data_IF_564315246518
#
_entry.id   IF_564315246518
#
_cell.length_a   1.000
_cell.length_b   1.000
_cell.length_c   1.000
_cell.angle_alpha   90.00
_cell.angle_beta   90.00
_cell.angle_gamma   90.00
#
_symmetry.space_group_name_H-M   'P 1'
#
loop_
_entity.id
_entity.type
_entity.pdbx_description
1 polymer ?
#
# COMPACT_ATOMS: atom_id res chain seq x y z
N UNK A 1 37.92 24.33 -3.27
CA UNK A 1 36.57 23.96 -4.13
C UNK A 1 35.81 24.85 -3.47
N UNK A 2 35.30 26.17 -3.94
CA UNK A 2 34.52 27.13 -3.26
C UNK A 2 32.95 26.38 -3.79
N UNK A 3 32.05 26.09 -2.29
CA UNK A 3 30.92 26.14 -2.76
C UNK A 3 29.76 26.82 -2.51
N UNK A 4 29.34 27.36 -3.85
CA UNK A 4 28.12 28.55 -3.94
C UNK A 4 27.15 27.97 -3.09
N UNK A 5 26.20 28.72 -2.21
CA UNK A 5 24.96 28.74 -1.84
C UNK A 5 23.76 29.37 -2.46
N UNK A 6 23.60 27.34 -3.21
CA UNK A 6 22.61 27.41 -3.99
C UNK A 6 21.23 27.16 -3.21
N UNK A 7 20.69 28.81 -3.44
CA UNK A 7 19.29 29.00 -2.49
C UNK A 7 18.35 28.46 -2.88
N UNK A 8 16.65 28.41 -2.57
CA UNK A 8 15.64 27.64 -2.53
C UNK A 8 15.61 28.72 -4.17
N UNK A 9 15.46 30.15 -4.01
CA UNK A 9 15.32 30.70 -5.43
C UNK A 9 16.22 30.43 -6.60
N UNK A 10 17.44 29.84 -6.26
CA UNK A 10 17.90 29.17 -7.39
C UNK A 10 17.42 28.44 -8.31
N UNK A 11 16.65 27.29 -7.38
CA UNK A 11 15.79 26.11 -7.87
C UNK A 11 14.49 26.57 -8.34
N UNK A 12 14.23 27.66 -7.93
CA UNK A 12 12.78 28.03 -8.21
C UNK A 12 12.78 28.66 -9.69
N UNK A 13 14.36 29.27 -9.44
CA UNK A 13 14.33 30.12 -11.32
C UNK A 13 14.59 29.34 -11.96
N UNK A 14 15.62 28.17 -12.11
CA UNK A 14 15.89 27.37 -12.91
C UNK A 14 14.41 26.18 -13.28
N UNK A 15 13.51 26.06 -12.23
CA UNK A 15 12.30 25.36 -12.50
C UNK A 15 10.97 26.25 -13.59
N UNK A 16 11.42 28.09 -13.30
CA UNK A 16 10.78 29.08 -14.41
C UNK A 16 11.24 28.73 -15.46
N UNK A 17 12.82 28.45 -15.94
CA UNK A 17 13.49 28.41 -16.90
C UNK A 17 13.22 27.17 -17.57
N UNK A 18 12.65 26.22 -16.80
CA UNK A 18 12.62 24.97 -17.86
C UNK A 18 11.46 24.66 -18.62
N UNK A 19 11.22 24.20 -20.21
CA UNK A 19 10.34 23.99 -20.53
C UNK A 19 9.41 23.05 -20.07
N UNK A 20 8.38 23.68 -20.14
CA UNK A 20 6.61 23.43 -19.18
C UNK A 20 6.53 22.18 -19.04
N UNK A 21 6.19 21.00 -18.54
CA UNK A 21 6.20 19.53 -18.08
C UNK A 21 5.43 19.45 -19.30
N UNK A 22 5.54 17.94 -19.46
CA UNK A 22 4.76 17.43 -20.75
C UNK A 22 3.32 16.85 -20.00
N UNK A 23 3.99 15.93 -18.84
CA UNK A 23 2.76 15.63 -18.38
C UNK A 23 2.02 16.41 -18.08
N UNK A 24 1.91 17.87 -17.25
CA UNK A 24 0.89 19.07 -16.85
C UNK A 24 0.01 19.35 -18.13
N UNK A 25 0.74 19.60 -19.47
CA UNK A 25 0.65 19.34 -20.94
C UNK A 25 -0.69 18.75 -21.37
N UNK A 26 -0.12 17.53 -21.30
CA UNK A 26 -1.12 15.93 -21.37
C UNK A 26 -2.72 16.21 -20.53
N UNK A 27 -2.70 16.56 -19.07
CA UNK A 27 -3.71 16.79 -18.51
C UNK A 27 -4.54 17.86 -18.50
N UNK A 28 -3.73 18.99 -19.19
CA UNK A 28 -4.66 20.38 -19.29
C UNK A 28 -5.80 20.23 -19.40
N UNK A 29 -6.79 20.45 -19.47
CA UNK A 29 -8.68 20.64 -19.82
C UNK A 29 -9.00 18.83 -19.75
N UNK A 30 -8.62 18.34 -19.50
CA UNK A 30 -8.69 16.78 -19.13
C UNK A 30 -9.81 16.80 -18.28
N UNK A 31 -11.04 15.47 -18.21
CA UNK A 31 -11.65 15.12 -17.54
C UNK A 31 -11.52 13.55 -16.92
N UNK A 32 -11.08 13.57 -15.68
CA UNK A 32 -10.89 12.24 -15.24
C UNK A 32 -11.96 11.18 -14.52
N UNK A 33 -12.24 10.44 -14.72
CA UNK A 33 -12.87 9.41 -13.72
C UNK A 33 -11.99 8.35 -13.04
N UNK A 34 -12.49 8.28 -11.42
CA UNK A 34 -11.79 7.53 -10.77
C UNK A 34 -12.98 6.66 -9.92
N UNK A 35 -12.45 5.41 -9.76
CA UNK A 35 -13.25 4.12 -9.26
C UNK A 35 -12.57 3.10 -8.00
N UNK A 36 -13.35 3.73 -6.76
CA UNK A 36 -12.13 3.05 -5.40
C UNK A 36 -12.05 4.06 -4.68
N UNK A 37 -12.41 5.60 -4.37
CA UNK A 37 -11.08 6.25 -4.44
C UNK A 37 -11.28 7.03 -3.32
N UNK A 38 -12.35 7.18 -2.08
CA UNK A 38 -12.28 6.68 -0.74
C UNK A 38 -11.29 6.14 -0.10
N UNK A 39 -10.25 5.35 -1.29
CA UNK A 39 -9.35 4.43 -0.34
C UNK A 39 -8.37 5.07 -0.33
N UNK A 40 -7.38 4.07 0.11
CA UNK A 40 -5.79 5.25 0.58
C UNK A 40 -5.37 5.65 -0.22
N UNK A 41 -4.96 4.92 -1.30
CA UNK A 41 -4.17 5.21 -3.14
C UNK A 41 -4.58 6.61 -3.54
N UNK A 42 -5.83 5.96 -3.72
CA UNK A 42 -6.99 6.84 -4.44
C UNK A 42 -7.05 8.41 -3.40
N UNK A 43 -7.09 8.81 -3.02
CA UNK A 43 -6.50 10.21 -1.85
C UNK A 43 -5.65 10.74 -2.29
N UNK A 44 -4.19 10.13 -2.13
CA UNK A 44 -2.91 10.65 -2.86
C UNK A 44 -3.25 11.23 -4.19
N UNK A 45 -3.76 10.51 -4.76
CA UNK A 45 -3.77 10.41 -6.10
C UNK A 45 -4.48 11.95 -6.63
N UNK A 46 -6.03 12.08 -6.16
CA UNK A 46 -5.83 13.47 -6.27
C UNK A 46 -5.16 14.35 -5.89
N UNK A 47 -5.20 14.15 -4.67
CA UNK A 47 -4.01 15.49 -3.73
C UNK A 47 -3.36 15.91 -5.48
N UNK A 48 -2.52 14.81 -5.58
CA UNK A 48 -2.08 15.02 -6.68
C UNK A 48 -1.88 15.77 -7.64
N UNK A 49 -3.22 15.12 -8.29
CA UNK A 49 -3.53 15.35 -9.61
C UNK A 49 -4.01 17.20 -8.62
N UNK A 50 -4.63 17.62 -8.36
CA UNK A 50 -5.12 18.58 -8.28
C UNK A 50 -3.83 19.74 -7.78
N UNK A 51 -2.77 19.20 -6.95
CA UNK A 51 -1.63 20.13 -6.96
C UNK A 51 -0.58 20.25 -8.13
N UNK A 52 -0.64 19.23 -8.95
CA UNK A 52 0.38 18.72 -9.99
C UNK A 52 -0.04 19.24 -11.12
N UNK A 53 -0.97 19.01 -11.96
CA UNK A 53 -1.77 18.80 -13.40
C UNK A 53 -3.28 19.75 -13.07
N UNK A 54 -2.18 21.42 -12.74
CA UNK A 54 -3.34 22.42 -12.86
C UNK A 54 -4.35 22.39 -14.15
N UNK A 55 -5.49 22.68 -13.81
CA UNK A 55 -6.46 23.22 -15.22
C UNK A 55 -7.10 22.12 -15.52
N UNK A 56 -7.33 21.08 -14.56
CA UNK A 56 -8.78 20.07 -15.25
C UNK A 56 -9.66 20.35 -15.24
N UNK A 57 -10.33 19.78 -16.28
CA UNK A 57 -12.15 20.85 -16.53
C UNK A 57 -12.68 19.79 -15.38
N UNK A 58 -13.02 18.29 -14.93
CA UNK A 58 -13.76 17.89 -14.24
C UNK A 58 -12.87 16.46 -13.76
N UNK A 59 -13.53 16.31 -12.34
CA UNK A 59 -13.23 14.61 -11.87
C UNK A 59 -14.67 14.34 -11.44
N UNK A 60 -14.63 13.08 -12.18
CA UNK A 60 -15.69 12.07 -11.54
C UNK A 60 -15.25 11.04 -10.92
N UNK A 61 -16.39 10.76 -9.75
CA UNK A 61 -15.87 9.92 -8.74
C UNK A 61 -17.25 8.88 -8.45
N UNK A 62 -16.98 7.42 -8.44
CA UNK A 62 -17.84 6.32 -8.64
C UNK A 62 -17.70 5.80 -7.14
N UNK A 63 -18.83 6.01 -6.15
CA UNK A 63 -18.93 5.61 -4.70
C UNK A 63 -19.70 4.61 -5.13
N UNK A 64 -19.50 3.35 -4.40
CA UNK A 64 -20.85 2.23 -3.85
C UNK A 64 -21.05 2.23 -2.67
N UNK A 65 -22.49 1.99 -2.63
CA UNK A 65 -22.87 1.79 -1.14
C UNK A 65 -22.58 0.48 -0.41
N UNK A 66 -22.06 0.69 0.88
CA UNK A 66 -22.03 -0.45 2.06
C UNK A 66 -23.06 -0.31 2.72
N UNK A 67 -23.64 -1.64 3.71
CA UNK A 67 -24.32 -1.89 4.72
C UNK A 67 -25.43 -0.78 5.59
N UNK A 68 -26.61 -0.71 4.60
CA UNK A 68 -27.31 0.50 4.76
C UNK A 68 -27.17 1.62 5.02
N UNK A 69 -26.06 2.53 4.80
CA UNK A 69 -25.74 3.96 4.85
C UNK A 69 -26.07 4.79 3.70
N UNK A 70 -26.62 6.10 3.52
CA UNK A 70 -27.63 6.69 2.53
C UNK A 70 -26.06 7.13 1.56
N UNK A 71 -26.05 6.97 0.37
CA UNK A 71 -25.27 7.41 -1.01
C UNK A 71 -24.90 9.00 -0.36
N UNK A 72 -25.47 9.91 -0.02
CA UNK A 72 -25.76 11.22 0.82
C UNK A 72 -24.53 11.31 1.62
N UNK A 73 -24.90 10.37 2.73
CA UNK A 73 -24.06 10.52 3.96
C UNK A 73 -22.49 9.92 3.41
N UNK A 74 -22.28 9.21 2.64
CA UNK A 74 -20.93 8.89 1.98
C UNK A 74 -20.49 10.01 1.34
N UNK A 75 -21.16 10.84 0.59
CA UNK A 75 -20.92 11.65 -0.22
C UNK A 75 -20.40 12.72 0.52
N UNK A 76 -21.23 12.93 1.70
CA UNK A 76 -20.96 14.24 3.02
C UNK A 76 -19.03 13.40 3.41
N UNK A 77 -19.18 12.18 3.90
CA UNK A 77 -17.69 11.81 4.45
C UNK A 77 -16.59 12.17 3.15
N UNK A 78 -16.97 11.98 1.82
CA UNK A 78 -16.61 12.35 0.87
C UNK A 78 -15.96 13.76 0.59
N UNK A 79 -16.59 14.82 0.99
CA UNK A 79 -16.19 16.10 0.90
C UNK A 79 -15.07 16.05 2.13
N UNK A 80 -14.56 15.43 2.71
CA UNK A 80 -13.39 15.48 3.90
C UNK A 80 -11.86 14.39 3.29
N UNK A 81 -12.28 13.69 2.22
CA UNK A 81 -11.15 12.89 1.47
C UNK A 81 -11.57 12.23 0.36
N UNK A 82 -10.71 12.31 -1.02
CA UNK A 82 -10.84 12.52 -2.46
C UNK A 82 -10.86 10.97 -3.48
N UNK A 83 -11.11 10.28 -3.74
CA UNK A 83 -10.79 9.55 -5.33
C UNK A 83 -10.53 8.78 -6.03
N UNK A 84 -10.52 7.41 -6.79
CA UNK A 84 -9.31 6.54 -7.11
C UNK A 84 -9.55 5.87 -8.56
N UNK A 85 -7.86 5.34 -8.70
CA UNK A 85 -8.00 4.55 -9.85
C UNK A 85 -7.25 2.79 -10.38
N UNK A 86 -7.35 2.34 -11.12
CA UNK A 86 -7.45 0.86 -11.10
C UNK A 86 -5.88 0.13 -10.35
N UNK A 87 -5.53 -0.65 -9.22
CA UNK A 87 -3.78 -0.86 -8.88
C UNK A 87 -4.16 -2.45 -8.45
N UNK A 88 -2.78 -3.16 -9.52
CA UNK A 88 -2.68 -4.25 -9.50
C UNK A 88 -2.12 -4.39 -7.94
N UNK A 89 -1.11 -6.06 -8.25
CA UNK A 89 -0.05 -6.43 -6.90
C UNK A 89 0.89 -6.54 -7.57
N UNK A 90 2.07 -6.72 -7.36
CA UNK A 90 3.61 -7.53 -7.79
C UNK A 90 3.32 -9.24 -6.96
N UNK A 91 2.15 -9.46 -6.05
CA UNK A 91 1.81 -10.35 -5.68
C UNK A 91 1.51 -11.82 -6.24
N UNK A 92 0.53 -11.21 -7.70
CA UNK A 92 -0.50 -11.85 -8.03
C UNK A 92 0.02 -13.35 -8.75
N UNK A 93 1.57 -13.02 -8.99
CA UNK A 93 1.93 -14.35 -9.38
C UNK A 93 2.70 -15.46 -8.62
N UNK A 94 2.39 -15.70 -7.36
CA UNK A 94 3.48 -16.40 -6.02
C UNK A 94 3.90 -17.67 -6.67
N UNK A 95 3.67 -18.37 -7.76
CA UNK A 95 4.20 -19.29 -7.97
C UNK A 95 5.37 -19.38 -9.03
N UNK A 96 5.35 -18.45 -9.34
CA UNK A 96 6.32 -17.93 -10.40
C UNK A 96 7.17 -17.62 -10.04
N UNK A 97 8.90 -17.38 -10.41
CA UNK A 97 10.15 -17.26 -9.55
C UNK A 97 10.82 -16.24 -9.93
N UNK A 98 10.39 -16.05 -11.30
CA UNK A 98 10.96 -14.84 -12.16
C UNK A 98 9.74 -13.83 -12.64
N UNK A 99 9.32 -12.47 -11.57
CA UNK A 99 8.03 -11.87 -12.68
C UNK A 99 8.57 -11.00 -13.57
N UNK A 100 8.37 -11.14 -15.06
CA UNK A 100 8.08 -10.00 -15.60
C UNK A 100 7.09 -9.07 -16.44
N UNK A 101 7.14 -7.96 -16.49
CA UNK A 101 6.39 -7.21 -16.77
C UNK A 101 5.91 -7.66 -18.16
N UNK A 102 4.72 -8.86 -17.72
CA UNK A 102 3.65 -9.89 -18.76
C UNK A 102 2.48 -10.55 -18.04
N UNK A 103 1.60 -10.77 -19.11
CA UNK A 103 0.51 -11.51 -18.32
C UNK A 103 0.89 -12.69 -18.10
N UNK A 104 0.22 -13.25 -17.24
CA UNK A 104 0.33 -14.71 -16.78
C UNK A 104 -0.73 -15.50 -16.74
N UNK A 105 -1.07 -16.72 -17.46
CA UNK A 105 -2.45 -17.31 -17.71
C UNK A 105 -2.62 -17.97 -16.00
N UNK A 106 -3.57 -18.04 -15.60
CA UNK A 106 -4.11 -18.56 -14.34
C UNK A 106 -4.78 -19.76 -14.65
N UNK A 107 -4.97 -20.71 -13.76
CA UNK A 107 -5.02 -22.24 -14.35
C UNK A 107 -7.24 -22.33 -14.50
N UNK A 108 -7.37 -21.25 -14.29
CA UNK A 108 -8.45 -21.03 -13.90
C UNK A 108 -9.55 -19.84 -14.80
N UNK A 109 -10.48 -19.38 -15.92
CA UNK A 109 -10.97 -18.80 -16.77
C UNK A 109 -11.79 -17.44 -15.49
N UNK A 110 -11.40 -16.21 -15.90
CA UNK A 110 -11.72 -15.37 -14.61
C UNK A 110 -13.46 -15.55 -14.75
N UNK A 111 -13.62 -15.46 -16.34
CA UNK A 111 -15.40 -16.13 -16.40
C UNK A 111 -16.41 -17.23 -15.70
N UNK A 112 -15.12 -18.40 -15.47
CA UNK A 112 -16.06 -19.55 -14.50
C UNK A 112 -16.08 -19.10 -13.40
N UNK A 113 -15.07 -18.52 -12.93
CA UNK A 113 -15.17 -17.80 -11.69
C UNK A 113 -16.42 -16.68 -11.11
N UNK A 114 -16.35 -15.93 -12.03
CA UNK A 114 -17.47 -15.16 -11.92
C UNK A 114 -18.81 -15.45 -12.12
N UNK A 115 -19.23 -16.81 -12.85
CA UNK A 115 -19.79 -17.58 -13.02
C UNK A 115 -20.30 -18.10 -11.95
N UNK A 116 -19.26 -18.97 -11.27
CA UNK A 116 -19.52 -19.60 -9.76
C UNK A 116 -20.15 -18.67 -8.62
N UNK A 117 -19.54 -17.43 -8.43
CA UNK A 117 -19.71 -16.13 -7.73
C UNK A 117 -21.21 -16.17 -7.69
N UNK A 118 -21.46 -15.96 -9.14
CA UNK A 118 -23.21 -15.66 -9.34
C UNK A 118 -24.10 -16.33 -9.62
N UNK A 119 -23.73 -17.52 -9.51
CA UNK A 119 -24.69 -19.04 -9.26
C UNK A 119 -24.89 -19.76 -8.38
N UNK A 120 -23.68 -19.90 -7.01
CA UNK A 120 -23.48 -20.72 -6.07
C UNK A 120 -24.22 -19.98 -5.08
N UNK A 121 -24.82 -20.58 -3.71
CA UNK A 121 -25.08 -20.11 -2.52
C UNK A 121 -23.65 -19.76 -1.94
N UNK A 122 -23.43 -18.97 -0.95
CA UNK A 122 -22.94 -18.48 0.07
C UNK A 122 -22.10 -19.40 0.67
N UNK A 123 -22.72 -20.27 1.12
CA UNK A 123 -22.17 -21.50 2.35
C UNK A 123 -21.59 -22.24 1.49
N UNK A 124 -21.81 -22.55 -0.24
CA UNK A 124 -21.36 -23.53 -0.95
C UNK A 124 -19.78 -22.74 -1.44
N UNK A 125 -20.22 -21.41 -1.55
CA UNK A 125 -19.31 -20.59 -1.64
C UNK A 125 -17.72 -20.68 -0.77
N UNK A 126 -18.23 -20.10 0.36
CA UNK A 126 -17.45 -20.15 1.46
C UNK A 126 -16.25 -21.58 1.81
N UNK A 127 -16.86 -22.66 1.14
CA UNK A 127 -16.29 -24.20 1.15
C UNK A 127 -15.80 -24.25 0.08
N UNK A 128 -15.56 -23.79 -0.99
CA UNK A 128 -14.91 -23.76 -1.99
C UNK A 128 -13.85 -22.78 -2.12
N UNK A 129 -13.71 -21.66 -1.59
CA UNK A 129 -13.30 -20.53 -1.41
C UNK A 129 -11.56 -21.01 -1.19
N UNK A 130 -11.16 -21.75 -0.29
CA UNK A 130 -9.88 -22.09 0.22
C UNK A 130 -9.07 -22.73 -1.13
N UNK A 131 -10.33 -23.89 -1.94
CA UNK A 131 -9.56 -24.28 -3.01
C UNK A 131 -9.07 -23.36 -3.85
N UNK A 132 -9.76 -22.66 -4.61
CA UNK A 132 -9.79 -21.92 -5.40
C UNK A 132 -8.73 -20.55 -5.12
N UNK A 133 -8.75 -20.31 -4.33
CA UNK A 133 -7.59 -19.17 -3.67
C UNK A 133 -6.33 -20.01 -2.94
N UNK A 134 -6.11 -21.54 -3.44
CA UNK A 134 -5.17 -22.13 -2.12
C UNK A 134 -3.64 -21.72 -3.16
N UNK A 135 -3.35 -21.12 -4.40
CA UNK A 135 -2.51 -20.82 -4.73
C UNK A 135 -1.86 -18.86 -4.65
N UNK A 136 -2.76 -18.38 -3.86
CA UNK A 136 -2.42 -17.10 -3.42
C UNK A 136 -2.85 -16.64 -2.37
N UNK A 137 -1.75 -15.96 -1.54
CA UNK A 137 -1.98 -15.16 -0.36
C UNK A 137 -2.82 -14.91 0.64
N UNK A 138 -3.65 -14.62 -0.37
CA UNK A 138 -5.20 -14.13 -0.19
C UNK A 138 -6.19 -13.45 -0.99
N UNK A 139 -7.44 -13.39 -0.75
CA UNK A 139 -8.97 -13.24 -2.27
C UNK A 139 -8.17 -12.48 -3.05
N UNK A 140 -7.65 -11.04 -2.33
CA UNK A 140 -7.06 -9.77 -2.80
C UNK A 140 -6.31 -9.94 -4.02
N UNK A 141 -5.45 -10.71 -3.70
CA UNK A 141 -4.17 -10.98 -4.69
C UNK A 141 -4.72 -11.77 -5.38
N UNK A 142 -5.26 -12.70 -5.60
CA UNK A 142 -6.36 -13.81 -6.71
C UNK A 142 -7.32 -12.78 -7.22
N UNK A 143 -8.32 -12.27 -6.43
CA UNK A 143 -9.03 -10.96 -7.60
C UNK A 143 -8.28 -10.29 -8.47
N UNK A 144 -7.07 -9.64 -8.32
CA UNK A 144 -6.31 -9.04 -8.65
C UNK A 144 -5.64 -9.61 -9.77
N UNK A 145 -5.55 -11.05 -10.23
CA UNK A 145 -5.17 -11.48 -10.79
C UNK A 145 -5.54 -12.11 -11.87
N UNK A 146 -7.06 -12.38 -11.76
CA UNK A 146 -8.20 -12.78 -12.43
C UNK A 146 -8.58 -11.13 -12.82
N UNK A 147 -8.79 -9.90 -12.49
CA UNK A 147 -8.94 -8.78 -13.16
C UNK A 147 -7.78 -8.65 -14.45
N UNK A 148 -6.44 -8.93 -13.73
CA UNK A 148 -5.58 -8.87 -15.35
C UNK A 148 -5.98 -9.42 -16.31
N UNK A 149 -6.49 -10.83 -15.67
CA UNK A 149 -7.32 -11.79 -17.32
C UNK A 149 -8.21 -10.82 -17.80
N UNK A 150 -9.01 -10.46 -17.04
CA UNK A 150 -10.39 -9.89 -17.85
C UNK A 150 -9.49 -8.36 -18.81
N UNK A 151 -8.98 -7.63 -18.12
CA UNK A 151 -8.09 -6.63 -18.83
C UNK A 151 -7.43 -7.11 -20.04
N UNK A 152 -6.53 -8.35 -20.08
CA UNK A 152 -5.95 -9.34 -21.23
C UNK A 152 -6.79 -9.30 -22.06
N UNK A 153 -8.27 -10.01 -21.82
CA UNK A 153 -9.37 -10.55 -22.71
C UNK A 153 -9.99 -9.39 -23.57
N UNK A 154 -9.91 -8.41 -22.86
CA UNK A 154 -10.53 -6.92 -23.52
C UNK A 154 -9.67 -6.93 -24.93
N UNK A 155 -8.64 -7.22 -24.78
CA UNK A 155 -7.45 -6.77 -25.76
C UNK A 155 -6.90 -5.61 -26.22
N UNK A 156 -7.25 -5.24 -27.69
CA UNK A 156 -6.84 -3.82 -28.05
C UNK A 156 -7.87 -2.78 -27.92
N UNK A 157 -9.46 -3.38 -28.21
CA UNK A 157 -10.57 -2.68 -27.42
C UNK A 157 -10.37 -1.78 -26.29
N UNK A 158 -9.26 -1.62 -25.50
CA UNK A 158 -9.01 -1.38 -23.69
C UNK A 158 -7.95 -0.98 -23.84
N UNK A 159 -7.81 0.31 -23.97
CA UNK A 159 -6.21 1.04 -24.19
C UNK A 159 -6.01 0.92 -22.24
N UNK A 160 -5.22 -0.20 -21.87
CA UNK A 160 -5.09 0.05 -20.23
C UNK A 160 -3.44 -0.30 -19.89
N UNK A 161 -3.06 -0.09 -18.64
CA UNK A 161 -1.79 0.54 -18.17
C UNK A 161 -2.16 -0.29 -16.64
N UNK A 162 -1.42 -1.69 -16.52
CA UNK A 162 -1.29 -2.14 -15.15
C UNK A 162 -0.21 -1.79 -14.12
N UNK A 163 -0.27 -1.35 -13.28
CA UNK A 163 0.90 -0.62 -12.06
C UNK A 163 0.54 -1.91 -10.96
N UNK A 164 1.52 -2.93 -10.80
CA UNK A 164 1.53 -3.64 -9.78
C UNK A 164 2.54 -3.41 -8.98
N UNK A 165 2.13 -3.11 -7.25
CA UNK A 165 2.62 -2.32 -6.55
C UNK A 165 2.91 -3.55 -5.22
N UNK A 166 4.31 -3.26 -4.95
CA UNK A 166 4.31 -4.14 -3.54
C UNK A 166 3.24 -3.54 -2.12
N UNK A 167 3.96 -3.34 -1.15
CA UNK A 167 2.91 -3.06 0.26
C UNK A 167 2.92 -1.87 0.32
N UNK A 168 1.83 -1.18 -0.03
CA UNK A 168 1.50 0.26 -0.45
C UNK A 168 2.11 1.23 1.30
N UNK A 169 2.82 1.79 1.89
CA UNK A 169 2.56 1.87 3.01
C UNK A 169 2.74 3.88 2.74
N UNK A 170 2.55 4.78 4.13
CA UNK A 170 2.48 6.41 4.12
C UNK A 170 4.10 6.84 3.42
N UNK A 171 3.57 8.08 2.84
CA UNK A 171 3.78 9.07 2.29
C UNK A 171 5.68 8.78 2.58
N UNK A 172 6.53 8.51 1.77
CA UNK A 172 7.79 9.83 1.93
C UNK A 172 8.15 10.79 1.94
N UNK A 173 7.43 11.67 0.73
CA UNK A 173 8.16 12.95 0.98
C UNK A 173 6.64 13.99 0.89
N UNK A 174 5.98 13.48 0.07
CA UNK A 174 4.67 14.66 -0.31
C UNK A 174 2.96 13.84 -0.18
N UNK A 175 2.38 14.60 -0.11
CA UNK A 175 2.40 16.05 0.09
C UNK A 175 2.69 16.59 1.70
N UNK A 176 2.86 15.47 2.65
CA UNK A 176 3.24 15.88 3.98
C UNK A 176 3.45 14.26 4.38
N UNK A 177 5.25 14.19 4.50
CA UNK A 177 5.81 12.68 4.64
C UNK A 177 5.47 12.46 5.60
N UNK A 178 4.89 10.46 5.67
CA UNK A 178 4.74 10.11 6.84
C UNK A 178 3.14 10.20 7.00
N UNK A 179 2.50 10.51 6.23
CA UNK A 179 1.25 10.83 6.38
C UNK A 179 0.68 9.24 6.32
N UNK A 180 -0.39 8.50 6.60
CA UNK A 180 -1.29 7.56 6.67
C UNK A 180 -2.17 7.74 7.33
N UNK A 181 -3.29 7.15 6.71
CA UNK A 181 -5.35 6.85 7.41
C UNK A 181 -5.30 5.33 6.84
N UNK A 182 -4.30 4.38 6.95
CA UNK A 182 -4.59 3.04 6.15
C UNK A 182 -3.70 2.03 7.49
N UNK A 183 -4.75 1.70 8.48
CA UNK A 183 -4.51 0.55 9.26
C UNK A 183 -4.63 -0.78 8.74
N UNK A 184 -3.94 -0.98 7.86
CA UNK A 184 -3.72 -2.49 7.39
C UNK A 184 -3.33 -3.55 8.37
N UNK A 185 -2.78 -4.59 7.77
CA UNK A 185 -2.24 -5.59 8.52
C UNK A 185 -0.79 -5.35 9.19
N UNK A 186 -0.01 -4.62 7.95
CA UNK A 186 1.52 -4.61 7.91
C UNK A 186 1.71 -3.40 9.01
N UNK A 187 0.86 -2.39 8.99
CA UNK A 187 0.74 -0.88 9.88
C UNK A 187 0.46 -1.14 11.46
N UNK A 188 -0.76 -2.36 11.49
CA UNK A 188 -1.48 -2.20 12.33
C UNK A 188 -0.06 -3.46 13.32
N UNK A 189 0.59 -4.93 12.97
CA UNK A 189 1.81 -4.67 13.46
C UNK A 189 2.53 -4.20 13.64
N UNK A 190 2.84 -2.89 12.86
CA UNK A 190 4.07 -2.40 13.00
C UNK A 190 3.53 -1.59 14.40
N UNK A 191 2.86 -0.70 14.18
CA UNK A 191 2.41 0.04 15.19
C UNK A 191 1.99 -1.23 16.59
N UNK A 192 1.71 -2.18 16.91
CA UNK A 192 1.58 -2.93 17.59
C UNK A 192 2.97 -3.45 18.64
N UNK A 193 3.55 -3.48 17.97
CA UNK A 193 5.19 -3.99 17.63
C UNK A 193 6.04 -2.68 18.40
N UNK A 194 5.37 -1.67 17.90
CA UNK A 194 5.80 -0.43 18.43
C UNK A 194 5.14 -0.21 20.05
N UNK A 195 4.09 -0.67 20.67
CA UNK A 195 3.22 -0.53 21.70
C UNK A 195 4.21 -1.61 22.48
N UNK A 196 5.24 -2.36 22.35
CA UNK A 196 5.31 -3.48 22.97
C UNK A 196 4.54 -4.62 23.04
N UNK A 197 3.42 -4.74 22.32
CA UNK A 197 2.27 -5.59 22.36
C UNK A 197 2.71 -6.75 21.41
N UNK A 198 3.34 -6.34 20.14
CA UNK A 198 3.53 -7.65 19.30
C UNK A 198 5.30 -7.29 19.35
N UNK A 199 5.45 -8.91 19.66
CA UNK A 199 7.21 -8.67 19.95
C UNK A 199 7.52 -9.91 19.00
N UNK A 200 6.83 -10.71 18.26
CA UNK A 200 7.17 -12.18 17.89
C UNK A 200 6.62 -12.18 16.51
N UNK A 201 7.71 -12.80 15.52
CA UNK A 201 6.90 -13.11 13.76
C UNK A 201 7.50 -13.88 13.98
N UNK A 202 6.58 -14.75 12.45
CA UNK A 202 6.95 -16.14 12.33
C UNK A 202 7.39 -16.05 10.44
N UNK A 203 8.20 -15.75 9.89
CA UNK A 203 8.67 -15.95 8.57
C UNK A 203 10.00 -15.80 8.04
N UNK A 204 10.39 -15.88 7.02
CA UNK A 204 11.51 -16.33 6.15
C UNK A 204 12.31 -14.64 6.49
N UNK A 205 13.23 -14.63 7.35
CA UNK A 205 14.43 -13.49 7.65
C UNK A 205 15.02 -12.79 6.40
N UNK A 206 15.11 -13.62 4.94
CA UNK A 206 15.43 -12.92 4.16
C UNK A 206 14.72 -12.64 2.70
N UNK A 207 13.74 -12.61 3.21
CA UNK A 207 12.82 -12.36 2.13
C UNK A 207 12.43 -10.71 2.19
N UNK A 208 12.18 -10.38 0.73
CA UNK A 208 11.80 -8.39 0.87
C UNK A 208 10.83 -8.27 1.28
N UNK A 209 10.66 -7.49 1.89
CA UNK A 209 9.25 -6.62 2.23
C UNK A 209 8.66 -6.19 1.06
N UNK A 210 9.10 -5.93 0.11
CA UNK A 210 8.16 -5.40 -1.13
C UNK A 210 7.34 -4.40 -0.83
N UNK A 211 8.25 -2.92 0.38
CA UNK A 211 7.29 -1.64 0.57
C UNK A 211 7.24 -0.73 -0.50
N UNK A 212 6.48 -0.01 -0.61
CA UNK A 212 6.06 1.23 -1.73
C UNK A 212 5.34 2.26 -1.14
N UNK A 213 5.96 3.47 -0.94
CA UNK A 213 5.27 4.75 -0.17
C UNK A 213 4.38 5.19 -1.43
N UNK A 214 3.28 5.25 -0.58
CA UNK A 214 2.10 5.70 -1.89
C UNK A 214 2.23 6.82 -2.94
N UNK A 215 2.97 8.06 -2.32
CA UNK A 215 3.04 9.21 -3.34
C UNK A 215 4.14 8.81 -4.10
N UNK A 216 5.46 8.19 -4.41
CA UNK A 216 5.58 7.41 -5.56
C UNK A 216 5.15 6.41 -5.77
N UNK A 217 4.52 5.61 -6.11
CA UNK A 217 3.22 4.75 -6.42
C UNK A 217 2.46 6.23 -7.06
N UNK A 218 1.71 6.74 -6.58
CA UNK A 218 0.63 8.13 -7.23
C UNK A 218 1.58 8.59 -8.35
N UNK A 219 3.28 9.43 -8.49
CA UNK A 219 3.85 9.41 -9.64
C UNK A 219 3.46 8.66 -10.74
N UNK A 220 4.29 7.24 -9.86
CA UNK A 220 4.15 6.24 -10.99
C UNK A 220 2.65 5.73 -12.07
N UNK A 221 1.71 5.91 -11.16
CA UNK A 221 0.18 6.01 -11.55
C UNK A 221 0.05 7.32 -12.74
N UNK A 222 0.36 8.51 -12.54
CA UNK A 222 0.11 9.21 -13.53
C UNK A 222 0.93 9.63 -14.41
N UNK A 223 2.32 9.33 -14.49
CA UNK A 223 2.94 9.06 -15.71
C UNK A 223 3.00 7.98 -16.43
N UNK A 224 2.26 6.73 -15.79
CA UNK A 224 1.65 5.06 -16.80
C UNK A 224 0.66 6.00 -17.57
N UNK A 225 -0.09 7.01 -16.98
CA UNK A 225 -1.21 7.34 -17.80
C UNK A 225 -0.61 8.27 -18.98
N UNK A 226 -0.23 9.06 -18.45
CA UNK A 226 0.74 9.95 -19.33
C UNK A 226 1.34 9.47 -20.51
N UNK A 227 1.73 8.37 -20.82
CA UNK A 227 2.57 7.36 -21.32
C UNK A 227 1.42 6.71 -22.16
N UNK A 228 0.30 6.01 -21.65
CA UNK A 228 -0.98 5.33 -22.76
C UNK A 228 -1.53 6.03 -23.29
N UNK A 229 -1.86 7.40 -22.65
CA UNK A 229 -1.94 8.68 -24.06
C UNK A 229 -1.32 8.61 -25.26
N UNK A 230 -0.09 8.73 -24.98
CA UNK A 230 1.49 9.47 -25.87
C UNK A 230 1.61 7.85 -27.23
N UNK A 231 1.35 7.40 -26.23
CA UNK A 231 1.78 5.77 -27.18
C UNK A 231 0.50 6.09 -28.18
N UNK A 232 -0.98 6.18 -27.50
CA UNK A 232 -1.98 6.08 -28.55
C UNK A 232 -2.26 7.20 -29.24
N UNK A 233 -2.10 8.21 -29.26
CA UNK A 233 -1.86 9.34 -29.93
C UNK A 233 -0.99 8.93 -31.54
N UNK A 234 0.62 8.66 -31.23
CA UNK A 234 1.06 7.59 -32.50
C UNK A 234 0.59 6.87 -33.54
N UNK A 235 -0.25 5.70 -32.50
CA UNK A 235 -0.52 4.33 -33.07
C UNK A 235 -2.25 5.23 -33.81
N UNK A 236 -2.71 5.83 -33.54
CA UNK A 236 -4.20 6.52 -34.42
C UNK A 236 -3.44 7.18 -35.79
N UNK A 237 -2.24 7.25 -36.15
CA UNK A 237 -1.67 7.99 -37.54
C UNK A 237 -0.66 6.78 -38.31
N UNK A 238 -1.00 5.73 -37.61
CA UNK A 238 0.06 4.44 -38.31
C UNK A 238 -1.96 3.17 -38.13
N UNK A 239 -1.53 2.69 -39.62
CA UNK A 239 -2.37 1.39 -39.34
C UNK A 239 -1.74 0.00 -38.98
N UNK A 240 -2.20 -0.07 -37.44
CA UNK A 240 -1.57 -1.04 -36.66
C UNK A 240 -2.05 -2.61 -36.89
N UNK A 241 -1.87 -3.70 -37.18
CA UNK A 241 -2.45 -5.19 -37.27
C UNK A 241 -2.94 -5.70 -35.77
N UNK A 242 -3.87 -5.93 -36.30
CA UNK A 242 -5.09 -6.03 -34.63
C UNK A 242 -4.54 -7.16 -33.67
N UNK A 243 -3.22 -7.85 -33.91
CA UNK A 243 -2.88 -8.79 -33.31
C UNK A 243 -1.77 -8.07 -32.12
N UNK A 244 -1.38 -6.92 -31.65
CA UNK A 244 -0.19 -6.32 -30.95
C UNK A 244 -0.98 -6.27 -29.71
N UNK A 245 -1.15 -7.03 -28.73
CA UNK A 245 -1.19 -6.76 -27.71
C UNK A 245 -0.46 -5.35 -27.11
N UNK A 246 -1.29 -4.09 -26.82
CA UNK A 246 -0.42 -3.12 -26.22
C UNK A 246 -1.03 -2.55 -24.69
N UNK A 247 -0.59 -3.19 -23.92
CA UNK A 247 -1.04 -3.23 -22.32
C UNK A 247 0.05 -2.92 -21.60
N UNK A 248 0.46 -2.11 -21.89
CA UNK A 248 1.69 -1.35 -20.30
C UNK A 248 1.69 -2.03 -19.30
N UNK A 249 2.12 -2.78 -18.92
CA UNK A 249 2.48 -3.34 -17.59
C UNK A 249 3.76 -3.29 -16.89
N UNK A 250 3.31 -2.71 -15.38
CA UNK A 250 4.81 -2.18 -14.96
C UNK A 250 4.84 -2.86 -13.31
N UNK A 251 6.04 -3.20 -12.96
CA UNK A 251 6.27 -3.87 -11.97
C UNK A 251 7.29 -3.50 -11.38
N UNK A 252 6.01 -2.57 -10.00
CA UNK A 252 6.87 -1.29 -8.80
C UNK A 252 7.24 -2.69 -7.81
N UNK A 253 8.22 -2.99 -7.54
CA UNK A 253 9.07 -3.68 -6.69
C UNK A 253 10.15 -2.96 -5.74
N UNK A 254 10.32 -2.58 -4.50
CA UNK A 254 11.11 -2.19 -3.77
C UNK A 254 12.13 -2.94 -3.88
N UNK A 255 12.75 -4.16 -4.37
CA UNK A 255 13.98 -4.82 -4.50
C UNK A 255 14.74 -4.60 -5.84
N UNK A 256 13.82 -3.71 -6.45
CA UNK A 256 14.66 -3.44 -7.94
C UNK A 256 15.51 -2.33 -7.46
N UNK A 257 15.58 -1.83 -6.53
CA UNK A 257 15.74 -0.63 -6.22
C UNK A 257 16.72 -0.69 -5.16
N UNK A 258 16.08 -0.42 -3.85
CA UNK A 258 16.75 -1.23 -2.40
C UNK A 258 16.44 -2.28 -1.68
N UNK A 259 16.62 -3.08 -2.08
CA UNK A 259 15.98 -4.50 -1.26
C UNK A 259 16.12 -4.16 0.58
N UNK A 260 15.11 -4.26 1.45
CA UNK A 260 14.61 -4.25 2.32
C UNK A 260 13.98 -5.64 2.72
N UNK A 261 14.88 -6.65 3.45
CA UNK A 261 14.29 -7.94 4.23
C UNK A 261 13.18 -7.71 5.26
N UNK A 262 12.75 -8.67 5.79
CA UNK A 262 11.55 -8.72 6.86
C UNK A 262 12.39 -8.18 8.14
N UNK A 263 13.98 -9.09 8.29
CA UNK A 263 14.19 -8.73 9.63
C UNK A 263 14.65 -7.32 9.55
N UNK A 264 15.64 -6.82 8.29
CA UNK A 264 15.86 -5.61 8.36
C UNK A 264 15.07 -4.78 8.22
N UNK A 265 13.57 -4.71 8.16
CA UNK A 265 12.57 -3.99 8.27
C UNK A 265 12.40 -3.77 10.16
N UNK A 266 12.23 -4.77 10.56
CA UNK A 266 12.06 -4.47 12.12
C UNK A 266 13.44 -3.80 12.73
N UNK A 267 14.40 -4.26 12.29
CA UNK A 267 15.59 -3.66 12.87
C UNK A 267 14.97 -2.04 12.81
N UNK A 268 14.89 -1.97 11.21
CA UNK A 268 14.92 -0.43 10.94
C UNK A 268 13.72 0.33 11.32
N UNK A 269 12.70 -0.25 11.28
CA UNK A 269 11.53 0.16 12.25
C UNK A 269 12.00 0.58 13.83
N UNK A 270 13.01 -0.16 14.52
CA UNK A 270 12.98 -0.18 15.88
C UNK A 270 13.88 0.53 16.00
N UNK A 271 14.95 0.66 15.27
CA UNK A 271 16.02 1.27 15.60
C UNK A 271 15.96 2.58 16.25
N UNK A 272 15.30 3.83 16.01
CA UNK A 272 14.68 4.88 16.93
C UNK A 272 13.59 4.59 17.57
N UNK A 273 14.07 3.60 18.75
CA UNK A 273 13.00 3.53 19.85
C UNK A 273 12.00 4.74 20.56
N UNK A 274 12.94 5.58 20.63
CA UNK A 274 12.00 7.03 21.26
C UNK A 274 10.99 7.55 20.13
N UNK A 275 10.93 7.61 18.79
CA UNK A 275 9.93 7.79 17.91
C UNK A 275 8.56 6.88 18.04
N UNK A 276 8.91 5.73 18.16
CA UNK A 276 7.66 4.83 18.71
C UNK A 276 7.11 4.63 20.22
N UNK A 277 8.05 5.03 21.16
CA UNK A 277 7.71 5.17 22.45
C UNK A 277 6.62 5.81 22.93
N UNK A 278 5.74 5.67 22.99
CA UNK A 278 5.00 6.35 23.96
C UNK A 278 5.25 6.05 25.71
N UNK A 279 5.40 6.69 26.22
CA UNK A 279 5.53 6.70 27.86
C UNK A 279 4.14 6.07 28.58
N UNK A 280 3.42 5.38 27.53
CA UNK A 280 2.51 3.95 27.85
C UNK A 280 2.50 2.50 27.72
N UNK A 281 3.73 2.01 27.90
CA UNK A 281 4.08 0.86 27.53
C UNK A 281 3.28 0.23 28.57
N UNK A 282 2.82 -0.87 27.70
CA UNK A 282 2.63 -2.35 29.03
C UNK A 282 3.86 -2.88 28.61
N UNK A 283 4.80 -3.18 27.71
CA UNK A 283 5.93 -4.17 27.92
C UNK A 283 6.94 -3.24 27.48
N UNK A 284 8.34 -3.45 27.55
CA UNK A 284 9.60 -3.02 26.89
C UNK A 284 9.15 -3.36 25.12
N UNK A 285 9.37 -2.51 24.26
CA UNK A 285 9.44 -3.18 22.93
C UNK A 285 10.54 -3.55 22.54
N UNK A 286 10.47 -5.24 22.13
CA UNK A 286 11.80 -5.67 21.39
C UNK A 286 10.89 -6.28 20.01
N UNK A 287 11.60 -6.74 19.03
CA UNK A 287 11.28 -7.40 17.51
C UNK A 287 12.52 -8.45 17.61
N UNK A 288 11.32 -9.93 17.59
CA UNK A 288 11.83 -11.09 17.04
C UNK A 288 11.24 -11.72 16.00
N UNK A 289 12.07 -11.80 15.02
CA UNK A 289 11.50 -12.73 13.71
C UNK A 289 12.58 -14.02 13.94
N UNK A 290 11.50 -15.68 13.77
CA UNK A 290 11.92 -16.45 13.81
C UNK A 290 11.29 -17.39 12.51
N UNK A 291 12.43 -18.54 11.76
CA UNK A 291 12.11 -18.79 10.35
C UNK A 291 11.04 -20.20 11.20
N UNK A 292 11.49 -21.07 12.46
CA UNK A 292 10.32 -21.68 12.89
C UNK A 292 9.66 -21.70 13.59
N UNK A 293 8.32 -22.08 13.08
CA UNK A 293 7.15 -22.44 13.31
C UNK A 293 7.16 -22.53 14.44
N UNK A 294 7.76 -23.45 15.34
CA UNK A 294 7.74 -24.16 16.95
C UNK A 294 8.09 -23.06 17.81
N UNK A 295 9.34 -22.42 17.47
CA UNK A 295 9.93 -21.46 18.15
C UNK A 295 8.85 -20.50 18.32
N UNK A 296 8.04 -20.13 16.98
CA UNK A 296 7.09 -19.01 17.23
C UNK A 296 5.94 -19.27 18.16
N UNK A 297 5.79 -20.48 18.40
CA UNK A 297 4.49 -21.10 18.93
C UNK A 297 4.87 -21.00 20.61
N UNK A 298 6.07 -21.35 20.71
CA UNK A 298 5.98 -21.45 22.23
C UNK A 298 6.72 -19.53 22.52
N UNK A 299 7.28 -18.82 21.72
CA UNK A 299 7.33 -17.37 22.10
C UNK A 299 6.14 -16.83 22.43
N UNK A 300 5.28 -17.05 21.30
CA UNK A 300 4.06 -16.41 21.04
C UNK A 300 2.70 -16.81 22.34
N UNK A 301 3.14 -17.98 23.02
CA UNK A 301 2.08 -18.41 24.09
C UNK A 301 2.67 -17.68 24.95
N UNK A 302 4.15 -17.89 25.51
CA UNK A 302 4.94 -17.03 26.58
C UNK A 302 4.68 -15.23 26.56
N UNK A 303 4.76 -15.06 25.35
CA UNK A 303 4.90 -13.38 25.50
C UNK A 303 3.61 -12.82 25.10
N UNK A 304 2.59 -13.44 24.12
CA UNK A 304 1.57 -12.80 23.85
C UNK A 304 0.17 -13.78 25.04
N UNK A 305 0.02 -14.74 24.92
CA UNK A 305 -0.98 -15.28 25.32
C UNK A 305 -1.44 -15.33 26.88
N UNK A 306 -0.20 -15.34 27.56
CA UNK A 306 -0.42 -16.08 28.97
C UNK A 306 -0.46 -14.89 29.60
N UNK A 307 0.41 -13.44 29.03
CA UNK A 307 0.31 -11.89 29.61
C UNK A 307 -1.02 -11.62 29.53
N UNK A 308 -1.64 -11.76 28.29
CA UNK A 308 -3.04 -11.64 27.72
C UNK A 308 -4.00 -12.18 28.96
N UNK A 309 -4.34 -13.20 29.01
CA UNK A 309 -5.05 -14.23 29.74
C UNK A 309 -4.77 -13.66 31.37
N UNK A 310 -4.03 -13.38 31.79
CA UNK A 310 -3.54 -12.74 33.25
C UNK A 310 -4.07 -11.43 33.40
N UNK A 311 -3.71 -10.28 32.30
CA UNK A 311 -4.34 -8.89 32.39
C UNK A 311 -5.91 -8.98 32.28
N UNK A 312 -6.28 -9.81 31.51
CA UNK A 312 -7.92 -10.06 30.94
C UNK A 312 -8.62 -10.61 32.22
N UNK A 313 -8.14 -11.59 32.82
CA UNK A 313 -8.76 -11.79 34.07
C UNK A 313 -8.36 -10.69 35.61
N UNK A 314 -7.40 -10.13 35.34
CA UNK A 314 -7.52 -8.87 36.69
C UNK A 314 -8.46 -7.58 35.94
N UNK A 315 -8.50 -7.59 34.80
CA UNK A 315 -9.46 -6.62 34.51
C UNK A 315 -11.36 -7.18 34.89
N UNK A 316 -11.23 -8.00 34.21
CA UNK A 316 -12.47 -8.84 34.88
C UNK A 316 -13.47 -8.49 36.39
N UNK A 317 -12.37 -9.07 36.75
CA UNK A 317 -12.08 -9.31 38.39
C UNK A 317 -12.54 -8.13 39.17
N UNK A 318 -11.79 -6.63 38.34
CA UNK A 318 -12.34 -5.08 38.58
C UNK A 318 -14.11 -4.69 37.68
N UNK A 319 -14.54 -5.90 37.45
CA UNK A 319 -15.63 -5.37 36.66
C UNK A 319 -16.11 -4.98 35.43
N UNK A 320 -14.59 -4.93 34.85
CA UNK A 320 -14.77 -4.25 33.35
C UNK A 320 -14.69 -4.79 32.32
N UNK A 321 -14.99 -4.65 30.87
CA UNK A 321 -14.53 -5.33 29.78
C UNK A 321 -13.33 -5.57 29.52
N UNK A 322 -12.80 -7.20 29.94
CA UNK A 322 -11.62 -7.76 29.24
C UNK A 322 -11.45 -7.70 27.55
N UNK A 323 -10.22 -7.14 26.89
CA UNK A 323 -10.15 -7.08 25.82
C UNK A 323 -9.03 -7.52 24.63
N UNK A 324 -7.67 -7.52 25.75
CA UNK A 324 -6.59 -8.21 25.17
C UNK A 324 -6.04 -9.24 24.61
N UNK A 325 -6.96 -10.42 24.90
CA UNK A 325 -6.61 -11.58 24.08
C UNK A 325 -7.67 -11.67 23.29
N UNK A 326 -8.49 -11.04 23.24
CA UNK A 326 -9.60 -10.93 21.18
C UNK A 326 -8.57 -9.75 20.29
N UNK A 327 -7.51 -8.59 21.09
CA UNK A 327 -6.48 -8.33 20.10
C UNK A 327 -5.88 -8.80 19.64
N UNK A 328 -4.96 -10.20 20.47
CA UNK A 328 -4.10 -10.64 20.17
C UNK A 328 -4.51 -12.09 19.35
N UNK A 329 -5.89 -12.22 19.36
CA UNK A 329 -6.36 -13.14 18.46
C UNK A 329 -6.27 -12.52 16.82
N UNK A 330 -6.47 -11.39 17.02
CA UNK A 330 -6.47 -10.11 15.80
C UNK A 330 -5.41 -10.25 15.32
N UNK A 331 -4.58 -9.74 16.19
CA UNK A 331 -2.45 -9.82 15.68
C UNK A 331 -2.11 -11.04 15.27
N UNK A 332 -2.43 -12.39 15.95
CA UNK A 332 -2.04 -13.56 15.29
C UNK A 332 -2.66 -13.89 13.97
N UNK A 333 -3.70 -13.24 13.58
CA UNK A 333 -4.71 -13.70 12.08
C UNK A 333 -3.65 -12.59 11.04
N UNK A 334 -3.36 -10.82 11.69
CA UNK A 334 -2.91 -10.59 10.96
C UNK A 334 -1.25 -10.96 10.70
N UNK A 335 -0.59 -11.30 11.84
CA UNK A 335 0.70 -12.08 11.65
C UNK A 335 0.87 -13.10 10.55
N UNK A 336 -0.22 -13.78 11.02
CA UNK A 336 -0.72 -15.61 9.54
C UNK A 336 -0.91 -15.47 8.35
N UNK A 337 -1.49 -13.92 8.01
CA UNK A 337 -1.56 -13.88 6.95
C UNK A 337 -0.09 -12.53 6.22
N UNK A 338 0.22 -12.11 6.79
CA UNK A 338 1.74 -11.72 6.47
C UNK A 338 3.00 -12.46 6.29
N UNK A 339 2.80 -13.71 7.27
CA UNK A 339 3.56 -14.95 6.65
C UNK A 339 3.63 -16.23 5.49
N UNK A 340 2.13 -15.77 5.17
CA UNK A 340 2.18 -16.28 3.09
C UNK A 340 3.03 -15.30 2.44
N UNK A 341 3.29 -14.14 2.73
CA UNK A 341 4.02 -13.50 1.65
C UNK A 341 5.12 -13.11 1.93
N UNK A 342 5.54 -13.61 3.27
CA UNK A 342 7.45 -13.74 4.17
C UNK A 342 7.60 -15.25 2.67
N UNK A 343 7.17 -16.27 2.57
CA UNK A 343 7.22 -17.44 2.11
C UNK A 343 7.26 -17.21 0.67
N UNK A 344 6.85 -15.85 -0.14
CA UNK A 344 7.30 -15.55 -1.50
C UNK A 344 8.38 -15.62 -2.38
N UNK A 345 9.69 -16.39 -3.01
CA UNK A 345 10.56 -16.23 -2.87
C UNK A 345 10.98 -15.58 -4.41
N UNK A 346 10.25 -14.51 -4.65
CA UNK A 346 10.15 -14.12 -6.54
C UNK A 346 11.19 -12.84 -6.52
N UNK A 347 11.53 -12.92 -7.38
CA UNK A 347 12.23 -11.83 -8.31
C UNK A 347 11.44 -11.38 -9.35
N UNK A 348 11.43 -9.62 -9.04
CA UNK A 348 10.49 -8.84 -9.67
C UNK A 348 11.89 -7.89 -11.44
N UNK A 349 11.03 -8.17 -12.36
CA UNK A 349 11.71 -7.30 -13.11
C UNK A 349 10.66 -6.00 -13.66
N UNK A 350 11.78 -4.77 -13.93
CA UNK A 350 10.89 -3.70 -14.03
C UNK A 350 11.75 -2.69 -14.89
N UNK A 351 11.77 -3.43 -15.78
CA UNK A 351 12.52 -2.88 -17.52
C UNK A 351 11.28 -1.61 -17.99
N UNK A 352 10.02 -2.02 -18.34
CA UNK A 352 9.17 -1.02 -18.76
C UNK A 352 9.43 0.24 -17.53
N UNK A 353 9.57 -0.19 -16.14
CA UNK A 353 9.57 1.23 -15.13
C UNK A 353 11.00 2.03 -15.29
N UNK A 354 11.80 1.55 -15.90
CA UNK A 354 13.24 2.01 -15.79
C UNK A 354 13.12 2.94 -17.27
N UNK A 355 13.04 2.04 -18.35
CA UNK A 355 12.17 3.04 -19.09
C UNK A 355 11.52 4.17 -19.39
N UNK A 356 10.29 3.81 -18.30
CA UNK A 356 9.71 5.12 -18.55
C UNK A 356 10.11 6.29 -18.13
N UNK A 357 11.11 5.91 -16.22
CA UNK A 357 11.41 6.57 -15.65
C UNK A 357 13.02 7.89 -16.68
N UNK A 358 13.69 7.23 -18.01
CA UNK A 358 14.47 7.28 -18.81
C UNK A 358 13.94 8.54 -19.94
N UNK A 359 12.75 7.94 -20.24
CA UNK A 359 11.82 8.91 -20.85
C UNK A 359 11.18 10.48 -20.32
N UNK A 360 11.43 11.18 -19.14
CA UNK A 360 11.00 12.14 -18.79
C UNK A 360 11.69 13.16 -18.57
N UNK A 361 11.63 14.48 -18.74
CA UNK A 361 12.06 16.03 -18.73
C UNK A 361 12.91 15.91 -17.16
N UNK A 362 14.00 16.40 -17.26
CA UNK A 362 14.23 16.86 -15.58
C UNK A 362 12.91 17.23 -14.80
N UNK A 363 12.42 18.35 -15.37
CA UNK A 363 11.34 18.86 -14.88
C UNK A 363 10.03 17.95 -14.64
N UNK A 364 9.94 16.81 -14.80
CA UNK A 364 9.37 15.66 -14.90
C UNK A 364 9.32 15.24 -14.09
N UNK A 365 10.49 14.53 -13.98
CA UNK A 365 11.62 14.09 -12.87
C UNK A 365 10.79 15.00 -11.01
N UNK A 366 11.52 16.06 -11.40
CA UNK A 366 11.22 16.36 -9.91
C UNK A 366 9.89 16.80 -9.72
N UNK A 367 8.73 16.72 -10.80
CA UNK A 367 7.18 17.10 -10.80
C UNK A 367 6.39 15.62 -10.35
N UNK A 368 7.21 14.19 -10.77
CA UNK A 368 6.45 12.89 -10.48
C UNK A 368 7.53 12.57 -10.09
N UNK A 369 7.94 12.64 -9.34
CA UNK A 369 9.24 11.52 -8.65
C UNK A 369 8.54 10.42 -8.16
N UNK A 370 9.43 9.03 -8.57
CA UNK A 370 8.84 7.82 -8.59
C UNK A 370 10.45 6.67 -8.25
N UNK A 371 11.25 7.36 -8.25
CA UNK A 371 12.10 6.72 -8.14
C UNK A 371 12.78 6.08 -6.57
N UNK A 372 12.59 4.78 -6.34
CA UNK A 372 12.78 4.60 -5.02
C UNK A 372 13.90 4.11 -4.76
N UNK A 373 14.85 4.48 -5.35
CA UNK A 373 16.69 4.40 -5.25
C UNK A 373 17.00 5.47 -4.71
N UNK A 374 16.27 6.99 -4.61
CA UNK A 374 16.85 8.00 -4.04
C UNK A 374 16.34 7.93 -1.89
N UNK A 375 14.95 7.25 -1.83
CA UNK A 375 15.03 6.50 -0.46
C UNK A 375 16.18 6.27 0.30
N UNK A 376 15.38 6.92 2.13
CA UNK A 376 16.38 6.07 2.87
C UNK A 376 15.55 5.70 3.72
N UNK A 377 15.81 4.23 3.99
CA UNK A 377 14.98 3.24 4.78
C UNK A 377 14.62 3.49 6.09
N UNK A 378 16.02 4.21 6.82
CA UNK A 378 15.72 4.35 8.26
C UNK A 378 15.02 5.76 8.34
N UNK A 379 15.00 7.02 7.17
CA UNK A 379 14.33 8.33 7.61
C UNK A 379 13.07 8.24 7.15
N UNK A 380 13.18 7.11 6.05
CA UNK A 380 11.18 6.75 5.72
C UNK A 380 10.78 6.47 6.94
N UNK A 381 11.26 5.23 7.71
CA UNK A 381 10.65 4.62 8.82
C UNK A 381 10.50 5.82 9.72
N UNK A 382 11.53 6.33 9.67
CA UNK A 382 11.20 7.45 11.03
C UNK A 382 10.20 8.63 11.07
N UNK A 383 10.04 8.72 9.97
CA UNK A 383 8.69 9.98 9.34
C UNK A 383 7.42 9.24 9.64
N UNK A 384 7.24 7.75 8.81
CA UNK A 384 6.43 6.33 8.95
C UNK A 384 5.91 6.70 10.15
N UNK A 385 6.41 6.28 11.15
CA UNK A 385 6.63 5.84 12.70
C UNK A 385 5.69 7.54 13.08
N UNK A 386 6.33 8.48 12.78
CA UNK A 386 6.08 9.51 13.73
C UNK A 386 4.51 10.60 13.51
N UNK A 387 4.54 9.86 11.69
CA UNK A 387 3.24 9.89 11.00
C UNK A 387 2.23 8.92 11.22
N UNK A 388 2.36 7.83 11.98
CA UNK A 388 1.59 6.62 12.94
C UNK A 388 0.95 7.43 14.29
N UNK A 389 1.72 7.78 14.74
CA UNK A 389 1.83 8.73 16.06
C UNK A 389 0.79 10.08 16.36
N UNK A 390 0.77 10.88 15.12
CA UNK A 390 0.38 11.87 14.81
C UNK A 390 -1.69 11.32 14.38
N UNK A 391 -1.12 10.59 13.28
CA UNK A 391 -2.79 10.22 12.44
C UNK A 391 -3.94 9.06 12.30
N UNK A 392 -2.71 8.13 13.19
CA UNK A 392 -3.88 6.91 13.29
C UNK A 392 -4.11 7.12 14.77
N UNK A 393 -3.40 7.32 15.94
CA UNK A 393 -3.09 7.67 17.35
C UNK A 393 -3.66 9.04 18.20
N UNK A 394 -4.06 10.07 17.28
CA UNK A 394 -4.29 11.54 17.76
C UNK A 394 -3.22 12.54 18.75
N UNK A 395 -2.08 11.97 18.45
CA UNK A 395 -1.52 12.34 19.14
C UNK A 395 0.05 13.09 18.74
N UNK A 396 -0.47 14.33 18.96
CA UNK A 396 0.41 15.87 18.37
C UNK A 396 1.73 15.64 19.13
N UNK A 397 3.20 15.68 17.79
CA UNK A 397 4.40 15.48 18.44
C UNK A 397 4.88 16.18 19.44
N UNK A 398 4.34 17.52 19.78
CA UNK A 398 5.12 18.86 20.58
C UNK A 398 3.78 18.47 21.68
N UNK A 399 3.64 17.43 22.43
CA UNK A 399 2.53 17.38 23.65
C UNK A 399 3.38 16.52 24.38
N UNK A 400 3.67 16.61 25.83
CA UNK A 400 4.15 15.71 26.50
C UNK A 400 3.44 14.25 26.94
N UNK A 401 4.02 13.66 27.06
CA UNK A 401 3.71 12.04 26.76
C UNK A 401 2.68 11.54 28.04
N UNK A 402 1.30 12.59 28.02
CA UNK A 402 0.79 12.15 29.41
C UNK A 402 -0.56 11.68 29.08
N UNK A 403 -1.19 11.46 27.70
CA UNK A 403 -2.27 11.15 27.62
C UNK A 403 -2.86 9.37 27.64
N UNK A 404 -3.39 8.71 28.83
CA UNK A 404 -3.73 7.44 29.04
C UNK A 404 -4.57 7.11 28.01
N UNK A 405 -5.12 7.66 27.07
CA UNK A 405 -5.42 7.22 26.07
C UNK A 405 -5.40 6.25 24.67
N UNK A 406 -3.97 6.72 24.91
CA UNK A 406 -3.37 6.20 23.97
C UNK A 406 -3.52 4.46 23.32
N UNK A 407 -3.19 3.70 23.91
CA UNK A 407 -3.71 2.63 24.24
C UNK A 407 -5.14 1.68 23.53
N UNK A 408 -6.11 2.47 24.48
CA UNK A 408 -7.34 2.24 24.22
C UNK A 408 -7.87 2.86 23.00
N UNK A 409 -7.25 3.81 22.06
CA UNK A 409 -7.57 4.27 20.69
C UNK A 409 -6.82 3.01 19.89
N UNK A 410 -5.26 2.79 20.16
CA UNK A 410 -5.17 1.72 19.62
C UNK A 410 -6.03 0.14 19.61
N UNK A 411 -6.36 0.00 20.45
CA UNK A 411 -7.51 -1.03 20.68
C UNK A 411 -8.80 -0.88 19.89
N UNK A 412 -9.37 0.15 20.04
CA UNK A 412 -10.64 0.54 19.63
C UNK A 412 -10.31 1.18 17.79
N UNK A 413 -9.02 1.46 17.37
CA UNK A 413 -9.11 1.36 15.97
C UNK A 413 -8.90 -0.03 15.79
N UNK A 414 -7.88 -0.69 15.94
CA UNK A 414 -7.80 -2.31 15.82
C UNK A 414 -9.10 -3.09 15.87
N UNK A 415 -10.29 -2.49 16.54
CA UNK A 415 -11.36 -2.74 16.94
C UNK A 415 -12.45 -2.89 15.93
N UNK A 416 -12.30 -1.46 15.28
CA UNK A 416 -13.31 -0.49 14.66
C UNK A 416 -13.19 -1.15 12.88
N UNK A 417 -12.43 -1.57 12.31
CA UNK A 417 -12.41 -1.72 10.60
C UNK A 417 -13.31 -3.06 10.44
N UNK A 418 -13.90 -3.79 11.41
CA UNK A 418 -14.81 -4.91 11.01
C UNK A 418 -16.15 -4.64 10.80
N UNK A 419 -16.69 -4.03 10.53
CA UNK A 419 -18.41 -3.23 10.53
C UNK A 419 -18.75 -2.99 9.38
#
# INVERSE_FOLDING_TARGET
>A
MEGGDIFIQDFINDLQESPESQIQKCFRGSSILITGGTGFVGKVLIEKLLRSCRDLNTIYLVVRPLNGQNPNERVKEMFTSPAFVYLSSVFTNPSVLDVYEQFYNSPIAASTIIQMVETLPDYILNRVTSGLVSEWPDVITFTKALSEQIIQSAGPELPACIIRSGFVLGTANEPIAGWTNDLNNLTGCALGSGLGLVRVFHGSSSVNAEIVPVDMLVNLLVVGCWELIGNRTEFVNEEVPKDTVNTLIYNYASSNYKPCSWNQLGEKFFKNEKNVSSSNFLWMPFYYVTDSIFIYWIMTFYLHTVPAKVVDLFIWFMGKESRLNEFYKRVHTAAKNLSSYQQIHVRYHNHNVKNLMNKLSPRDKILFDFDMSTLSWDDYFDKYLKGLRVYLMGNPLHMPETNNNTLNRYLNSFFHNDK
#
